data_IF_301153845500
#
_entry.id   IF_301153845500
#
_cell.length_a   1.000
_cell.length_b   1.000
_cell.length_c   1.000
_cell.angle_alpha   90.00
_cell.angle_beta   90.00
_cell.angle_gamma   90.00
#
_symmetry.space_group_name_H-M   'P 1'
#
loop_
_entity.id
_entity.type
_entity.pdbx_description
1 polymer ?
#
# COMPACT_ATOMS: atom_id res chain seq x y z
N UNK A 1 -33.66 -5.44 -78.82
CA UNK A 1 -33.60 -5.15 -77.41
C UNK A 1 -33.24 -3.37 -77.23
N UNK A 2 -34.05 -2.58 -76.24
CA UNK A 2 -33.38 -1.51 -76.72
C UNK A 2 -32.50 -0.82 -76.16
N UNK A 3 -31.13 -0.39 -76.79
CA UNK A 3 -30.01 0.06 -76.17
C UNK A 3 -30.08 0.93 -74.55
N UNK A 4 -31.25 1.75 -74.42
CA UNK A 4 -31.24 2.16 -72.90
C UNK A 4 -31.66 0.95 -71.80
N UNK A 5 -32.53 -0.07 -72.38
CA UNK A 5 -32.66 -1.40 -71.64
C UNK A 5 -31.67 -1.98 -71.10
N UNK A 6 -30.64 -2.08 -71.87
CA UNK A 6 -29.18 -2.68 -71.98
C UNK A 6 -28.70 -1.77 -70.87
N UNK A 7 -28.61 -0.99 -71.07
CA UNK A 7 -27.59 0.14 -70.13
C UNK A 7 -28.22 0.17 -68.57
N UNK A 8 -29.35 -0.09 -68.35
CA UNK A 8 -30.30 -0.21 -67.19
C UNK A 8 -30.08 -1.60 -66.39
N UNK A 9 -30.38 -2.22 -67.60
CA UNK A 9 -29.80 -3.67 -66.83
C UNK A 9 -28.20 -4.01 -66.42
N UNK A 10 -27.50 -3.47 -67.26
CA UNK A 10 -26.32 -3.31 -66.73
C UNK A 10 -25.55 -2.87 -65.50
N UNK A 11 -26.24 -1.45 -65.26
CA UNK A 11 -26.34 -0.43 -64.19
C UNK A 11 -26.91 -1.71 -62.61
N UNK A 12 -28.08 -1.94 -62.89
CA UNK A 12 -28.74 -2.30 -61.97
C UNK A 12 -27.95 -3.71 -62.03
N UNK A 13 -27.25 -4.54 -62.28
CA UNK A 13 -25.78 -5.94 -62.26
C UNK A 13 -25.13 -5.30 -61.39
N UNK A 14 -24.32 -4.34 -61.68
CA UNK A 14 -23.06 -3.33 -61.44
C UNK A 14 -23.38 -3.16 -60.10
N UNK A 15 -24.83 -2.67 -59.77
CA UNK A 15 -25.05 -1.94 -58.14
C UNK A 15 -24.93 -3.06 -57.19
N UNK A 16 -25.72 -4.29 -57.96
CA UNK A 16 -26.16 -5.35 -56.69
C UNK A 16 -24.77 -6.29 -56.80
N UNK A 17 -23.70 -5.93 -57.64
CA UNK A 17 -22.18 -6.69 -57.59
C UNK A 17 -21.69 -6.14 -56.76
N UNK A 18 -21.85 -4.43 -56.80
CA UNK A 18 -20.77 -4.05 -55.48
C UNK A 18 -21.56 -3.77 -54.48
N UNK A 19 -22.95 -3.75 -54.30
CA UNK A 19 -23.03 -4.00 -53.14
C UNK A 19 -23.48 -5.31 -52.43
N UNK A 20 -22.88 -6.20 -53.04
CA UNK A 20 -22.46 -7.79 -52.39
C UNK A 20 -21.38 -7.90 -52.13
N UNK A 21 -20.34 -7.17 -52.77
CA UNK A 21 -18.99 -6.86 -52.15
C UNK A 21 -18.78 -6.20 -51.28
N UNK A 22 -19.24 -5.11 -51.06
CA UNK A 22 -19.52 -4.48 -49.90
C UNK A 22 -20.38 -5.17 -48.90
N UNK A 23 -21.49 -5.66 -48.82
CA UNK A 23 -21.53 -6.52 -48.05
C UNK A 23 -20.62 -7.58 -47.52
N UNK A 24 -20.12 -8.56 -48.69
CA UNK A 24 -19.13 -9.14 -48.10
C UNK A 24 -18.10 -8.71 -47.47
N UNK A 25 -17.72 -7.67 -47.77
CA UNK A 25 -16.31 -6.61 -46.69
C UNK A 25 -16.82 -6.60 -46.02
N UNK A 26 -17.90 -6.31 -45.52
CA UNK A 26 -18.71 -5.80 -44.23
C UNK A 26 -18.82 -6.84 -43.54
N UNK A 27 -19.26 -8.07 -43.81
CA UNK A 27 -19.41 -9.49 -43.19
C UNK A 27 -18.31 -10.30 -42.50
N UNK A 28 -16.82 -9.81 -43.32
CA UNK A 28 -15.79 -9.97 -42.44
C UNK A 28 -15.53 -8.87 -41.29
N UNK A 29 -15.95 -8.76 -40.59
CA UNK A 29 -15.99 -8.29 -39.30
C UNK A 29 -15.23 -9.14 -38.70
N UNK A 30 -13.56 -9.09 -39.11
CA UNK A 30 -12.41 -9.12 -38.58
C UNK A 30 -13.04 -9.27 -36.81
N UNK A 31 -13.58 -10.23 -36.27
CA UNK A 31 -13.68 -10.58 -34.68
C UNK A 31 -11.86 -9.57 -34.44
N UNK A 32 -11.89 -8.62 -34.45
CA UNK A 32 -10.41 -7.52 -33.47
C UNK A 32 -10.78 -8.62 -32.24
N UNK A 33 -9.62 -9.42 -32.37
CA UNK A 33 -9.18 -10.45 -31.39
C UNK A 33 -8.93 -9.06 -30.34
N UNK A 34 -9.70 -9.05 -29.43
CA UNK A 34 -10.16 -8.09 -28.23
C UNK A 34 -8.68 -8.53 -27.50
N UNK A 35 -7.41 -7.47 -28.11
CA UNK A 35 -6.75 -7.53 -26.89
C UNK A 35 -6.88 -7.85 -25.22
N UNK A 36 -6.28 -8.14 -24.94
CA UNK A 36 -6.57 -9.11 -22.92
C UNK A 36 -5.75 -7.42 -22.71
N UNK A 37 -6.24 -6.72 -21.92
CA UNK A 37 -6.06 -5.79 -20.79
C UNK A 37 -4.78 -6.21 -20.47
N UNK A 38 -3.80 -4.89 -20.51
CA UNK A 38 -2.15 -5.69 -19.59
C UNK A 38 -2.25 -4.15 -18.45
N UNK A 39 -1.73 -4.90 -17.42
CA UNK A 39 -2.03 -4.13 -16.58
C UNK A 39 -0.43 -4.27 -16.22
N UNK A 40 -0.14 -2.66 -15.94
CA UNK A 40 1.51 -2.85 -15.40
C UNK A 40 1.40 -2.62 -14.06
N UNK A 41 2.47 -3.37 -13.17
CA UNK A 41 3.27 -3.06 -11.77
C UNK A 41 4.11 -2.86 -11.43
N UNK A 42 4.99 -1.92 -11.41
CA UNK A 42 6.02 -1.09 -10.43
C UNK A 42 6.38 -1.08 -9.14
N UNK A 43 6.87 -2.37 -8.32
CA UNK A 43 6.60 -2.24 -7.28
C UNK A 43 8.04 -1.78 -6.31
N UNK A 44 8.22 -0.51 -5.37
CA UNK A 44 9.51 -0.62 -5.01
C UNK A 44 10.69 -1.72 -4.51
N UNK A 45 9.97 -2.67 -3.59
CA UNK A 45 10.42 -3.88 -2.97
C UNK A 45 9.58 -5.33 -2.97
N UNK A 46 10.81 -6.44 -2.80
CA UNK A 46 9.78 -7.83 -2.72
C UNK A 46 10.32 -8.06 -1.32
N UNK A 47 11.26 -7.49 -0.36
CA UNK A 47 12.16 -7.77 0.64
C UNK A 47 11.04 -7.86 1.53
N UNK A 48 10.30 -7.07 1.67
CA UNK A 48 9.17 -7.38 3.02
C UNK A 48 8.07 -8.65 2.47
N UNK A 49 7.19 -9.59 3.71
CA UNK A 49 6.49 -10.48 3.11
C UNK A 49 5.08 -9.62 2.72
N UNK A 50 4.96 -8.65 2.99
CA UNK A 50 3.53 -7.80 2.67
C UNK A 50 3.90 -7.53 1.25
N UNK A 51 4.50 -6.94 0.52
CA UNK A 51 4.57 -6.57 -0.96
C UNK A 51 4.69 -7.55 -1.51
N UNK A 52 5.17 -9.35 -1.50
CA UNK A 52 4.76 -10.56 -2.19
C UNK A 52 3.44 -10.76 -1.78
N UNK A 53 2.82 -10.50 -0.57
CA UNK A 53 1.47 -10.96 -0.45
C UNK A 53 0.69 -9.81 -1.57
N UNK A 54 0.91 -8.66 -1.06
CA UNK A 54 0.10 -7.86 -2.36
C UNK A 54 0.04 -7.76 -3.63
N UNK A 55 1.40 -8.11 -4.37
CA UNK A 55 1.71 -8.48 -5.65
C UNK A 55 0.77 -9.71 -5.77
N UNK A 56 0.83 -10.64 -4.99
CA UNK A 56 0.38 -12.12 -5.85
C UNK A 56 -1.22 -12.00 -6.02
N UNK A 57 -2.17 -11.11 -4.46
CA UNK A 57 -3.37 -10.83 -4.27
C UNK A 57 -3.50 -9.99 -5.77
N UNK A 58 -3.04 -8.75 -6.14
CA UNK A 58 -3.09 -8.01 -7.11
C UNK A 58 -3.17 -8.61 -8.55
N UNK A 59 -2.43 -9.48 -8.99
CA UNK A 59 -1.89 -10.61 -9.94
C UNK A 59 -3.14 -11.43 -10.07
N UNK A 60 -3.59 -12.12 -8.74
CA UNK A 60 -4.53 -13.43 -8.84
C UNK A 60 -6.19 -12.73 -9.43
N UNK A 61 -6.32 -10.95 -8.84
CA UNK A 61 -7.49 -10.28 -9.13
C UNK A 61 -7.40 -10.01 -10.39
N UNK A 62 -6.39 -9.60 -11.10
CA UNK A 62 -6.54 -9.10 -12.23
C UNK A 62 -6.52 -10.30 -13.34
N UNK A 63 -6.28 -11.60 -13.19
CA UNK A 63 -6.47 -12.24 -13.55
C UNK A 63 -7.93 -13.29 -14.07
N UNK A 64 -8.54 -13.04 -13.04
CA UNK A 64 -9.95 -13.25 -12.63
C UNK A 64 -10.67 -12.29 -12.89
N UNK A 65 -10.43 -11.02 -13.34
CA UNK A 65 -10.80 -10.04 -14.42
C UNK A 65 -10.98 -10.42 -15.64
N UNK A 66 -10.23 -10.93 -16.22
CA UNK A 66 -9.91 -11.50 -17.74
C UNK A 66 -8.50 -10.30 -18.37
N UNK A 67 -8.11 -9.92 -17.49
CA UNK A 67 -6.87 -9.21 -17.93
C UNK A 67 -5.77 -10.11 -17.41
N UNK A 68 -4.47 -9.36 -18.36
CA UNK A 68 -3.13 -10.10 -18.35
C UNK A 68 -2.68 -8.82 -17.22
N UNK A 69 -0.61 -9.21 -16.71
CA UNK A 69 -0.60 -7.91 -16.08
C UNK A 69 1.35 -8.47 -16.02
N UNK A 70 2.14 -7.29 -16.05
CA UNK A 70 3.35 -7.63 -16.10
C UNK A 70 3.88 -6.71 -14.74
N UNK A 71 4.34 -7.42 -14.01
CA UNK A 71 5.27 -6.85 -12.44
C UNK A 71 6.39 -6.53 -12.39
N UNK A 72 6.88 -5.94 -12.20
CA UNK A 72 8.29 -5.70 -11.82
C UNK A 72 8.66 -4.97 -10.26
N UNK A 73 10.06 -5.31 -9.52
CA UNK A 73 10.28 -4.34 -8.60
C UNK A 73 11.85 -4.28 -8.42
N UNK A 74 11.76 -2.97 -8.08
CA UNK A 74 13.34 -2.40 -8.35
C UNK A 74 14.24 -2.25 -7.19
N UNK A 75 14.33 -2.82 -6.13
CA UNK A 75 14.91 -3.17 -5.00
C UNK A 75 15.28 -2.04 -4.23
N UNK A 76 14.57 -1.17 -3.85
CA UNK A 76 14.93 -0.17 -3.41
C UNK A 76 15.52 1.31 -3.92
N UNK A 77 15.93 1.13 -5.32
CA UNK A 77 16.38 1.91 -5.91
C UNK A 77 15.78 2.57 -7.24
N UNK A 78 15.74 3.91 -6.83
CA UNK A 78 14.78 4.90 -7.86
C UNK A 78 15.28 4.75 -9.37
N UNK A 79 16.27 4.53 -9.74
CA UNK A 79 16.80 4.61 -10.97
C UNK A 79 16.23 3.40 -11.68
N UNK A 80 16.70 2.25 -11.08
CA UNK A 80 16.20 0.76 -11.37
C UNK A 80 14.59 1.13 -11.70
N UNK A 81 13.26 1.82 -10.43
CA UNK A 81 12.14 1.76 -10.54
C UNK A 81 11.78 2.86 -12.33
N UNK A 82 12.54 3.56 -12.14
CA UNK A 82 11.96 4.48 -13.39
C UNK A 82 12.69 4.09 -14.69
N UNK A 83 13.57 2.34 -14.88
CA UNK A 83 14.19 1.89 -15.88
C UNK A 83 12.74 0.74 -16.38
N UNK A 84 12.08 0.22 -14.64
CA UNK A 84 11.00 -0.85 -15.00
C UNK A 84 10.02 -0.12 -15.54
N UNK A 85 9.51 0.87 -15.32
CA UNK A 85 8.20 2.15 -15.52
C UNK A 85 8.47 2.38 -16.89
N UNK A 86 10.03 2.42 -17.72
CA UNK A 86 10.10 2.55 -19.40
C UNK A 86 10.01 1.31 -19.73
N UNK A 87 10.15 0.52 -19.18
CA UNK A 87 9.61 -1.16 -19.72
C UNK A 87 8.37 -1.28 -19.69
N UNK A 88 7.80 -0.84 -19.19
CA UNK A 88 6.12 -1.24 -18.53
C UNK A 88 5.82 -0.48 -19.99
N UNK A 89 5.51 0.70 -19.89
CA UNK A 89 5.53 1.79 -21.08
C UNK A 89 5.75 1.15 -22.69
N UNK A 90 7.00 0.35 -22.75
CA UNK A 90 7.29 0.14 -23.93
C UNK A 90 6.43 -1.09 -24.02
N UNK A 91 6.44 -2.12 -23.24
CA UNK A 91 5.08 -3.17 -23.17
C UNK A 91 3.76 -2.58 -23.69
N UNK A 92 3.37 -1.51 -23.92
CA UNK A 92 1.95 -1.21 -23.93
C UNK A 92 0.71 -1.22 -23.14
N UNK A 93 1.09 -1.32 -21.97
CA UNK A 93 0.09 -1.46 -21.08
C UNK A 93 -1.15 -0.38 -20.62
N UNK A 94 -2.15 -0.93 -20.25
CA UNK A 94 -3.29 -0.02 -20.70
C UNK A 94 -3.59 0.48 -19.23
N UNK A 95 -2.68 0.04 -18.56
CA UNK A 95 -3.12 1.30 -16.92
C UNK A 95 -1.72 0.96 -16.30
N UNK A 96 -1.05 1.64 -15.46
CA UNK A 96 0.13 1.75 -14.70
C UNK A 96 0.00 1.65 -12.99
N UNK A 97 0.20 1.18 -12.38
CA UNK A 97 0.07 0.79 -11.29
C UNK A 97 1.72 0.79 -10.70
N UNK A 98 1.94 2.18 -9.92
CA UNK A 98 3.37 2.05 -9.14
C UNK A 98 3.08 2.01 -7.29
N UNK A 99 3.39 1.69 -6.53
CA UNK A 99 4.39 1.17 -4.97
C UNK A 99 5.53 2.32 -5.60
N UNK A 100 5.37 3.56 -5.10
CA UNK A 100 6.94 4.52 -5.29
C UNK A 100 7.97 3.56 -3.84
N UNK A 101 9.35 4.02 -4.43
CA UNK A 101 10.40 3.76 -3.72
C UNK A 101 10.45 5.36 -2.80
N UNK A 102 10.91 6.18 -3.83
CA UNK A 102 10.42 7.63 -3.53
C UNK A 102 9.56 8.32 -4.11
N UNK A 103 8.42 8.99 -3.46
CA UNK A 103 7.30 9.41 -3.88
C UNK A 103 7.54 11.07 -4.85
N UNK A 104 8.70 11.15 -4.71
CA UNK A 104 8.79 12.54 -5.32
C UNK A 104 9.33 12.29 -6.90
N UNK A 105 10.91 11.14 -6.27
CA UNK A 105 11.47 11.20 -7.60
C UNK A 105 10.44 10.01 -8.70
N UNK A 106 9.47 9.51 -8.38
CA UNK A 106 8.40 8.66 -8.94
C UNK A 106 7.22 9.89 -9.96
N UNK A 107 7.03 11.04 -9.47
CA UNK A 107 6.85 12.18 -10.53
C UNK A 107 6.54 12.06 -11.94
N UNK A 108 8.32 11.68 -12.09
CA UNK A 108 8.95 11.36 -13.76
C UNK A 108 8.21 10.04 -13.88
N UNK A 109 7.92 8.97 -13.42
CA UNK A 109 7.38 8.17 -14.06
C UNK A 109 6.16 8.02 -14.70
N UNK A 110 5.53 9.31 -13.68
CA UNK A 110 3.83 9.53 -13.81
C UNK A 110 3.81 10.34 -15.25
N UNK A 111 4.58 11.00 -15.12
CA UNK A 111 5.25 12.15 -16.60
C UNK A 111 5.31 10.75 -17.87
N UNK A 112 5.94 10.22 -17.59
CA UNK A 112 6.12 9.38 -18.55
C UNK A 112 4.92 8.86 -19.57
N UNK A 113 4.38 8.12 -18.22
CA UNK A 113 3.35 6.96 -18.62
C UNK A 113 2.00 8.42 -19.15
N UNK A 114 1.78 9.57 -19.02
CA UNK A 114 1.26 10.54 -19.40
C UNK A 114 1.57 10.56 -20.78
N UNK A 115 2.52 11.19 -21.00
CA UNK A 115 3.14 11.20 -22.70
C UNK A 115 2.94 10.10 -23.15
N UNK A 116 2.76 8.94 -22.64
CA UNK A 116 2.38 7.77 -23.82
C UNK A 116 0.73 7.70 -23.94
N UNK A 117 -0.15 8.35 -23.02
CA UNK A 117 -1.52 8.15 -23.02
C UNK A 117 -2.14 6.84 -21.89
N UNK A 118 -1.04 6.71 -21.14
CA UNK A 118 -1.26 5.83 -19.65
C UNK A 118 -1.58 6.31 -18.37
N UNK A 119 -2.78 5.80 -18.00
CA UNK A 119 -2.98 6.42 -17.04
C UNK A 119 -2.61 6.02 -15.25
N UNK A 120 -1.95 6.35 -14.52
CA UNK A 120 -1.41 5.71 -13.17
C UNK A 120 -1.81 5.79 -12.21
N UNK A 121 -1.72 5.17 -11.43
CA UNK A 121 -2.91 4.30 -10.13
C UNK A 121 -1.12 4.18 -8.92
N UNK A 122 -1.14 5.18 -7.76
CA UNK A 122 -0.18 5.09 -6.78
C UNK A 122 -0.84 4.39 -5.60
N UNK A 123 -0.31 2.97 -5.83
CA UNK A 123 -0.86 1.79 -4.88
C UNK A 123 -0.13 1.63 -3.38
N UNK A 124 -0.80 2.15 -1.95
CA UNK A 124 -0.69 2.64 -0.69
C UNK A 124 0.39 3.47 -0.74
N UNK A 125 1.35 3.70 -1.30
CA UNK A 125 2.47 5.23 -1.45
C UNK A 125 2.36 6.02 -2.01
N UNK A 126 2.00 7.44 -1.37
CA UNK A 126 1.47 8.33 -2.69
C UNK A 126 2.51 8.99 -3.47
N UNK A 127 2.32 9.04 -4.96
CA UNK A 127 3.39 9.73 -5.35
C UNK A 127 3.02 11.20 -5.22
N UNK A 128 3.74 12.00 -5.02
CA UNK A 128 3.78 13.57 -5.01
C UNK A 128 4.19 14.60 -6.60
N UNK A 129 3.98 15.37 -6.32
CA UNK A 129 4.02 16.66 -7.12
C UNK A 129 3.72 16.35 -8.23
N UNK A 130 2.88 15.55 -8.96
CA UNK A 130 2.68 14.81 -10.39
C UNK A 130 1.28 14.94 -10.38
N UNK A 131 0.79 14.63 -11.93
CA UNK A 131 -0.63 14.37 -11.67
C UNK A 131 -1.75 13.15 -12.15
N UNK A 132 -1.22 12.62 -11.02
CA UNK A 132 -1.79 11.13 -10.71
C UNK A 132 -2.93 11.07 -10.82
N UNK A 133 -3.48 10.13 -11.86
CA UNK A 133 -5.28 9.93 -11.88
C UNK A 133 -5.80 9.50 -10.64
N UNK A 134 -5.38 8.40 -9.74
CA UNK A 134 -5.67 8.10 -8.51
C UNK A 134 -4.65 7.40 -7.79
N UNK A 135 -5.16 7.53 -6.25
CA UNK A 135 -4.10 7.20 -5.35
C UNK A 135 -6.02 5.81 -4.28
N UNK A 136 -4.50 5.05 -4.45
CA UNK A 136 -5.46 3.72 -3.75
C UNK A 136 -4.14 3.16 -2.43
N UNK A 137 -4.89 3.87 -0.96
CA UNK A 137 -4.18 3.42 -0.14
C UNK A 137 -4.99 3.12 1.37
N UNK A 138 -4.52 3.28 2.68
CA UNK A 138 -5.55 2.98 3.85
C UNK A 138 -5.75 5.37 3.96
N UNK A 139 -5.77 4.68 5.20
CA UNK A 139 -6.02 6.19 6.12
C UNK A 139 -4.72 6.63 6.89
N UNK A 140 -3.67 6.77 6.59
CA UNK A 140 -2.46 6.91 7.01
C UNK A 140 -1.97 8.10 8.44
N UNK A 141 -3.03 9.24 8.30
CA UNK A 141 -3.13 10.02 9.62
C UNK A 141 -3.95 9.05 10.45
N UNK A 142 -4.92 8.62 10.12
CA UNK A 142 -5.79 7.43 11.07
C UNK A 142 -4.80 6.93 11.97
N UNK A 143 -4.10 5.72 11.14
CA UNK A 143 -2.83 5.06 11.54
C UNK A 143 -2.06 5.76 12.39
N UNK A 144 -1.58 6.92 12.70
CA UNK A 144 -0.61 7.22 13.34
C UNK A 144 -1.77 8.23 14.22
N UNK A 145 -2.97 8.16 14.09
CA UNK A 145 -3.74 9.01 15.24
C UNK A 145 -4.10 7.32 16.23
N UNK A 146 -4.07 6.37 15.76
CA UNK A 146 -4.72 5.21 16.56
C UNK A 146 -3.39 4.73 17.23
N UNK A 147 -2.40 4.87 16.63
CA UNK A 147 -0.68 4.55 17.37
C UNK A 147 -0.63 4.95 18.67
N UNK A 148 -0.89 6.61 18.53
CA UNK A 148 -0.46 7.27 19.39
C UNK A 148 -1.53 7.42 20.72
N UNK A 149 -3.04 7.02 20.49
CA UNK A 149 -4.01 7.14 21.12
C UNK A 149 -3.70 6.23 22.14
N UNK A 150 -3.56 4.85 21.41
CA UNK A 150 -2.87 2.62 22.04
C UNK A 150 -1.99 3.60 23.26
N UNK A 151 -0.91 4.54 22.43
CA UNK A 151 0.45 4.32 23.56
C UNK A 151 -0.41 5.21 24.56
N UNK A 152 -0.43 6.65 24.81
CA UNK A 152 -1.18 7.15 25.63
C UNK A 152 -1.75 7.17 26.30
N UNK A 153 -3.00 6.17 26.05
CA UNK A 153 -4.15 5.24 27.18
C UNK A 153 -3.32 4.13 27.89
N UNK A 154 -1.97 3.53 27.26
CA UNK A 154 -1.29 2.25 28.05
C UNK A 154 -0.46 3.19 28.42
N UNK A 155 0.00 4.22 28.54
CA UNK A 155 1.17 4.62 29.69
C UNK A 155 1.18 4.09 31.11
N UNK A 156 2.01 4.04 31.67
CA UNK A 156 2.15 3.37 33.06
C UNK A 156 1.13 4.41 33.96
N UNK A 157 0.89 5.23 33.92
CA UNK A 157 0.06 6.35 34.33
C UNK A 157 -0.08 7.09 32.72
N UNK A 158 -1.67 7.09 32.69
CA UNK A 158 -2.38 7.02 31.32
C UNK A 158 -2.28 8.98 30.81
N UNK A 159 -1.59 8.86 29.86
CA UNK A 159 -1.90 10.50 29.73
C UNK A 159 -0.17 10.64 30.24
N UNK A 160 0.48 10.48 30.53
CA UNK A 160 1.71 11.19 31.34
C UNK A 160 2.54 10.05 31.19
N UNK A 161 4.31 9.97 30.61
CA UNK A 161 5.08 9.45 30.46
C UNK A 161 6.46 10.14 29.63
N UNK A 162 7.46 9.27 29.52
CA UNK A 162 8.44 9.61 28.26
C UNK A 162 8.42 8.36 27.23
N UNK A 163 8.77 8.71 26.05
CA UNK A 163 8.52 8.16 24.77
C UNK A 163 9.69 8.30 24.14
N UNK A 164 10.09 7.04 23.17
CA UNK A 164 10.86 7.43 22.06
C UNK A 164 10.12 7.31 20.85
N UNK A 165 10.02 8.17 20.09
CA UNK A 165 9.69 7.99 18.25
C UNK A 165 10.19 7.28 17.32
N UNK A 166 9.65 6.74 16.93
CA UNK A 166 10.62 6.12 15.38
C UNK A 166 9.53 6.26 14.26
N UNK A 167 9.67 7.17 13.34
CA UNK A 167 9.26 7.44 12.09
C UNK A 167 10.07 6.19 11.07
N UNK A 168 9.29 6.35 9.58
CA UNK A 168 9.42 5.51 8.73
C UNK A 168 10.66 6.35 7.79
N UNK A 169 10.09 5.99 6.63
CA UNK A 169 11.47 6.40 5.59
C UNK A 169 10.89 8.25 5.19
N UNK A 170 11.76 8.52 5.26
CA UNK A 170 11.68 10.01 4.77
C UNK A 170 11.25 10.21 3.18
N UNK A 171 11.57 9.29 2.79
CA UNK A 171 10.72 8.82 1.11
C UNK A 171 9.64 8.87 0.93
N UNK A 172 9.04 8.03 1.77
CA UNK A 172 7.65 7.84 1.76
C UNK A 172 6.69 8.53 2.36
N UNK A 173 5.94 9.05 1.66
CA UNK A 173 4.29 10.03 2.32
C UNK A 173 3.72 9.37 3.00
N UNK A 174 3.65 8.20 3.09
CA UNK A 174 3.23 7.61 4.93
C UNK A 174 3.84 7.76 5.50
N UNK A 175 5.03 7.66 5.97
CA UNK A 175 5.79 8.17 7.36
C UNK A 175 5.64 9.14 7.65
N UNK A 176 5.40 10.60 6.67
CA UNK A 176 5.03 11.78 7.00
C UNK A 176 3.57 12.01 7.95
N UNK A 177 2.11 11.23 7.03
CA UNK A 177 1.16 10.82 7.39
C UNK A 177 0.92 10.65 8.77
N UNK A 178 1.76 9.03 9.23
CA UNK A 178 1.88 8.53 10.71
C UNK A 178 2.49 9.46 10.96
N UNK A 179 3.33 10.17 10.99
CA UNK A 179 3.90 11.40 11.96
C UNK A 179 2.69 12.61 12.41
N UNK A 180 2.01 12.82 11.16
CA UNK A 180 0.83 13.70 11.64
C UNK A 180 0.02 13.66 12.71
N UNK A 181 -0.62 12.36 12.07
CA UNK A 181 -1.41 11.71 12.88
C UNK A 181 -1.02 11.25 14.55
N UNK A 182 0.14 10.92 14.43
CA UNK A 182 0.83 10.92 15.80
C UNK A 182 0.58 11.93 16.56
N UNK A 183 1.32 13.58 15.52
CA UNK A 183 1.19 14.88 16.54
C UNK A 183 -0.34 15.36 16.88
N UNK A 184 -1.30 15.11 15.70
CA UNK A 184 -2.37 15.44 16.07
C UNK A 184 -3.09 14.79 17.63
N UNK A 185 -2.49 13.84 18.00
CA UNK A 185 -2.75 12.78 19.37
C UNK A 185 -1.78 13.39 20.37
N UNK A 186 -1.19 13.58 20.34
CA UNK A 186 0.70 13.87 20.94
C UNK A 186 0.40 15.80 21.70
N UNK A 187 0.05 16.45 20.08
CA UNK A 187 0.22 18.10 20.75
C UNK A 187 -0.17 18.46 22.02
N UNK A 188 -1.65 18.23 22.29
CA UNK A 188 -1.98 18.87 23.86
C UNK A 188 -0.95 18.03 25.21
N UNK A 189 -0.79 16.96 25.20
CA UNK A 189 0.36 16.00 25.94
C UNK A 189 1.59 16.77 26.30
N UNK A 190 2.68 17.26 25.22
CA UNK A 190 3.17 17.81 24.46
C UNK A 190 3.06 19.14 25.22
N UNK A 191 2.10 19.82 24.88
CA UNK A 191 2.11 21.57 25.03
C UNK A 191 2.11 21.55 26.82
N UNK A 192 1.06 20.53 27.27
CA UNK A 192 1.26 20.52 29.03
C UNK A 192 2.50 19.93 29.79
N UNK A 193 3.26 19.26 28.68
CA UNK A 193 4.25 18.50 29.42
C UNK A 193 4.01 17.68 30.35
N UNK A 194 2.92 16.88 30.43
CA UNK A 194 2.63 15.34 30.74
C UNK A 194 3.27 14.18 29.67
N UNK A 195 3.64 14.62 28.98
CA UNK A 195 4.39 13.69 27.77
C UNK A 195 5.41 14.13 27.23
N UNK A 196 6.78 13.86 27.32
CA UNK A 196 8.02 14.05 26.48
C UNK A 196 8.17 13.10 25.86
N UNK A 197 9.30 13.34 24.87
CA UNK A 197 9.51 12.66 23.81
C UNK A 197 11.07 12.73 24.26
N UNK A 198 11.76 11.65 24.45
CA UNK A 198 13.10 12.15 25.14
C UNK A 198 13.94 11.77 23.64
N UNK A 199 13.57 11.03 22.95
CA UNK A 199 14.24 11.05 21.29
C UNK A 199 13.46 10.46 20.26
N UNK A 200 13.96 11.21 19.00
CA UNK A 200 13.36 10.56 17.76
C UNK A 200 14.07 10.65 16.78
N UNK A 201 13.57 9.91 15.66
CA UNK A 201 14.66 9.83 14.04
C UNK A 201 13.44 8.94 13.09
N UNK A 202 14.13 9.40 12.37
CA UNK A 202 13.58 8.36 11.04
C UNK A 202 14.82 7.23 10.61
N UNK A 203 14.29 5.59 10.78
CA UNK A 203 14.34 4.73 10.21
C UNK A 203 14.48 4.89 8.68
N UNK A 204 15.53 4.82 7.85
CA UNK A 204 15.85 5.08 6.89
C UNK A 204 15.29 3.61 6.01
N UNK A 205 14.66 3.48 4.97
CA UNK A 205 14.05 2.54 4.04
C UNK A 205 13.70 2.01 5.03
N UNK A 206 13.07 1.87 6.11
CA UNK A 206 12.17 1.24 7.10
C UNK A 206 13.17 -0.04 7.76
N UNK A 207 14.12 0.06 7.47
CA UNK A 207 15.30 -0.81 8.06
C UNK A 207 15.04 -0.90 9.33
N UNK A 208 14.99 -2.18 10.07
CA UNK A 208 14.86 -2.79 11.26
C UNK A 208 16.04 -2.47 12.31
N UNK A 209 16.96 -2.09 11.47
CA UNK A 209 18.58 -1.90 11.87
C UNK A 209 18.68 -0.77 12.40
N UNK A 210 17.95 0.26 11.33
CA UNK A 210 17.71 2.05 12.12
C UNK A 210 17.22 1.96 13.10
N UNK A 211 15.79 1.14 13.03
CA UNK A 211 15.25 1.34 14.49
C UNK A 211 15.77 1.02 15.94
N UNK A 212 16.57 -0.04 15.52
CA UNK A 212 17.65 -0.87 16.73
C UNK A 212 18.95 0.48 17.25
N UNK A 213 19.73 1.07 15.91
CA UNK A 213 20.17 2.03 16.28
C UNK A 213 19.69 3.63 17.10
N UNK A 214 18.70 3.52 16.32
CA UNK A 214 17.44 4.61 17.45
C UNK A 214 17.75 4.46 18.61
N UNK A 215 16.73 3.24 19.25
CA UNK A 215 16.65 2.88 20.48
C UNK A 215 17.98 2.74 21.57
N UNK A 216 19.12 2.49 20.58
CA UNK A 216 20.45 2.05 21.30
C UNK A 216 20.87 3.90 21.67
N UNK A 217 20.93 4.61 21.02
CA UNK A 217 20.73 6.33 21.31
C UNK A 217 20.53 6.66 21.94
N UNK A 218 18.97 6.27 22.19
CA UNK A 218 18.31 6.69 23.20
C UNK A 218 18.45 6.39 24.49
N UNK A 219 18.77 4.59 24.60
CA UNK A 219 19.69 4.27 26.01
C UNK A 219 20.82 4.72 26.14
N UNK A 220 21.43 4.88 25.47
CA UNK A 220 22.84 5.58 25.96
C UNK A 220 22.82 6.78 26.54
N UNK A 221 21.57 7.57 25.95
CA UNK A 221 21.74 9.01 26.54
C UNK A 221 20.65 9.12 27.36
N UNK A 222 19.98 8.16 27.76
CA UNK A 222 18.72 8.22 29.11
C UNK A 222 18.80 7.16 29.76
N UNK A 223 19.52 6.22 29.85
CA UNK A 223 19.02 5.06 29.97
C UNK A 223 17.64 4.41 30.12
N UNK A 224 17.07 3.78 31.52
CA UNK A 224 16.02 3.08 30.70
C UNK A 224 14.91 4.50 31.34
N UNK A 225 15.35 5.53 31.61
CA UNK A 225 14.02 6.52 31.40
C UNK A 225 13.23 7.12 30.30
N UNK A 226 12.78 5.81 30.01
CA UNK A 226 11.81 5.76 28.76
C UNK A 226 10.71 5.05 29.57
N UNK A 227 9.00 5.41 28.68
CA UNK A 227 7.58 4.48 29.30
C UNK A 227 7.14 3.34 28.36
N UNK A 228 7.94 4.04 26.69
CA UNK A 228 7.51 3.18 25.48
C UNK A 228 8.28 3.94 24.06
N UNK A 229 8.01 2.73 23.41
CA UNK A 229 8.12 3.49 21.59
C UNK A 229 7.20 3.57 21.20
N UNK A 230 6.73 4.35 20.22
CA UNK A 230 5.77 5.01 19.46
C UNK A 230 6.94 4.13 18.24
N UNK A 231 7.01 3.63 17.23
CA UNK A 231 6.99 2.85 16.63
C UNK A 231 6.21 2.60 15.26
N UNK A 232 6.20 3.27 13.97
CA UNK A 232 5.16 3.78 13.17
C UNK A 232 5.42 2.15 12.21
N UNK A 233 6.10 0.90 12.43
CA UNK A 233 5.50 -0.06 11.60
C UNK A 233 6.26 -1.46 12.39
N UNK A 234 5.41 -2.48 11.90
CA UNK A 234 5.95 -3.60 12.92
C UNK A 234 7.42 -4.32 12.56
N UNK A 235 8.22 -3.80 11.05
CA UNK A 235 9.24 -3.91 11.26
C UNK A 235 10.11 -3.08 12.33
N UNK A 236 10.47 -1.82 12.58
CA UNK A 236 10.76 -1.06 12.93
C UNK A 236 10.55 -1.42 14.77
N UNK A 237 9.32 -1.56 14.54
CA UNK A 237 8.99 -1.99 16.25
C UNK A 237 10.30 -3.44 16.38
N UNK A 238 10.05 -4.29 15.58
CA UNK A 238 11.23 -5.50 15.44
C UNK A 238 12.59 -5.12 16.20
N UNK A 239 13.15 -4.25 15.20
CA UNK A 239 14.34 -3.48 15.88
C UNK A 239 14.40 -2.61 17.25
N UNK A 240 13.53 -2.20 17.57
CA UNK A 240 12.96 -1.36 18.66
C UNK A 240 13.37 -2.29 19.84
N UNK A 241 12.34 -3.45 19.68
CA UNK A 241 12.46 -4.80 20.44
C UNK A 241 13.64 -5.35 20.90
N UNK A 242 14.37 -5.70 19.39
CA UNK A 242 15.60 -6.52 19.55
C UNK A 242 16.54 -5.21 20.50
N UNK A 243 16.52 -3.97 20.11
CA UNK A 243 17.38 -3.15 21.53
C UNK A 243 17.16 -3.29 22.50
N UNK A 244 15.69 -3.60 22.80
CA UNK A 244 15.26 -3.42 24.56
C UNK A 244 15.46 -4.77 24.89
N UNK A 245 15.53 -5.67 24.05
CA UNK A 245 15.60 -7.45 24.71
C UNK A 245 17.44 -7.22 25.37
N UNK A 246 18.03 -7.00 24.47
CA UNK A 246 19.92 -6.81 24.75
C UNK A 246 20.05 -6.09 26.27
N UNK A 247 19.20 -5.07 26.12
CA UNK A 247 19.21 -3.98 27.26
C UNK A 247 18.23 -4.92 28.49
N UNK A 248 17.74 -6.16 28.50
CA UNK A 248 16.61 -6.69 29.13
C UNK A 248 15.29 -5.59 30.06
N UNK A 249 14.91 -4.79 28.95
CA UNK A 249 13.39 -3.92 28.64
C UNK A 249 12.68 -4.83 27.70
N UNK A 250 12.64 -5.81 26.70
CA UNK A 250 11.52 -6.45 26.34
C UNK A 250 10.15 -6.58 26.61
N UNK A 251 9.18 -6.34 26.95
CA UNK A 251 8.29 -7.10 27.80
C UNK A 251 7.74 -5.76 28.88
N UNK A 252 8.96 -4.59 28.98
CA UNK A 252 8.78 -3.68 30.13
C UNK A 252 8.59 -2.52 29.38
N UNK A 253 8.25 -2.09 28.39
CA UNK A 253 8.04 -1.18 27.59
C UNK A 253 7.27 -1.17 26.35
N UNK A 254 6.25 -0.34 26.46
CA UNK A 254 5.56 -0.57 25.23
C UNK A 254 5.48 -0.03 23.98
N UNK A 255 5.56 -1.02 23.53
CA UNK A 255 6.16 -1.02 21.30
C UNK A 255 4.58 -0.59 20.60
N UNK A 256 4.70 0.19 20.05
CA UNK A 256 3.75 0.08 18.80
C UNK A 256 4.03 -0.49 17.37
N UNK A 257 2.90 -0.74 16.81
CA UNK A 257 3.63 -1.20 15.08
C UNK A 257 2.28 -1.25 14.21
N UNK A 258 2.52 -1.31 13.25
CA UNK A 258 1.11 -1.34 12.05
C UNK A 258 1.83 -2.63 10.77
N UNK A 259 0.72 -2.89 10.10
CA UNK A 259 1.02 -4.41 9.19
C UNK A 259 0.94 -5.41 9.91
N UNK A 260 0.69 -5.90 10.90
CA UNK A 260 0.02 -7.25 11.57
C UNK A 260 0.88 -8.22 10.76
N UNK A 261 2.35 -7.60 10.56
CA UNK A 261 3.19 -9.10 10.29
C UNK A 261 3.01 -10.05 11.28
N UNK A 262 3.12 -11.16 10.97
CA UNK A 262 3.13 -12.58 11.58
C UNK A 262 4.24 -12.75 12.75
N UNK A 263 5.11 -12.47 12.82
CA UNK A 263 6.12 -12.27 13.66
C UNK A 263 5.88 -11.11 14.57
N UNK A 264 5.28 -10.22 14.47
CA UNK A 264 4.52 -8.63 15.33
C UNK A 264 3.84 -9.65 15.89
N UNK A 265 2.52 -10.41 15.31
CA UNK A 265 1.41 -10.68 15.97
C UNK A 265 1.68 -11.82 16.79
N UNK A 266 2.74 -12.67 16.71
CA UNK A 266 3.46 -13.27 17.71
C UNK A 266 3.90 -12.87 18.87
N UNK A 267 4.76 -11.66 19.03
CA UNK A 267 5.48 -11.04 19.71
C UNK A 267 4.50 -10.03 20.29
N UNK A 268 3.15 -9.53 19.94
CA UNK A 268 2.07 -9.13 20.83
C UNK A 268 1.29 -10.32 21.41
N UNK A 269 0.92 -11.67 21.15
CA UNK A 269 0.47 -12.77 22.02
C UNK A 269 1.66 -12.79 22.82
N UNK A 270 2.84 -12.89 22.64
CA UNK A 270 4.01 -13.05 23.65
C UNK A 270 4.28 -11.86 24.66
N UNK A 271 3.36 -10.62 24.17
CA UNK A 271 3.76 -9.69 25.55
C UNK A 271 4.95 -9.05 25.37
N UNK A 272 6.00 -8.95 24.07
CA UNK A 272 6.94 -8.12 23.65
C UNK A 272 6.72 -6.75 23.26
N UNK A 273 5.64 -6.88 22.22
CA UNK A 273 5.06 -5.67 21.75
C UNK A 273 3.55 -5.59 21.64
N UNK A 274 2.52 -4.11 22.17
CA UNK A 274 1.85 -4.01 23.08
C UNK A 274 0.35 -4.15 21.56
N UNK A 275 0.77 -3.69 20.43
CA UNK A 275 -0.31 -3.15 19.25
C UNK A 275 0.32 -3.28 18.15
N UNK A 276 -0.50 -3.55 16.95
CA UNK A 276 0.28 -3.22 15.91
C UNK A 276 -1.40 -2.78 15.24
N UNK A 277 -1.50 -1.83 13.68
CA UNK A 277 -2.46 -1.33 13.05
C UNK A 277 -2.69 -2.39 12.06
N UNK A 278 -3.76 -3.14 11.48
CA UNK A 278 -4.10 -4.30 10.75
C UNK A 278 -4.40 -3.48 9.73
N UNK A 279 -3.97 -3.49 8.76
CA UNK A 279 -4.43 -2.69 7.28
C UNK A 279 -5.13 -4.31 6.02
N UNK A 280 -6.02 -3.93 6.16
CA UNK A 280 -7.10 -5.58 5.54
C UNK A 280 -6.35 -5.38 3.85
N UNK A 281 -5.27 -6.08 3.66
CA UNK A 281 -4.28 -5.58 2.47
C UNK A 281 -4.99 -6.09 1.10
N UNK A 282 -5.94 -7.51 1.62
CA UNK A 282 -6.88 -8.64 0.58
C UNK A 282 -7.96 -7.28 0.22
N UNK A 283 -8.33 -6.77 0.73
CA UNK A 283 -9.40 -5.88 0.52
C UNK A 283 -8.80 -4.53 -0.57
N UNK A 284 -7.65 -4.17 -0.08
CA UNK A 284 -6.76 -2.75 -0.93
C UNK A 284 -6.23 -3.52 -2.24
N UNK A 285 -5.74 -4.36 -2.06
CA UNK A 285 -5.13 -5.16 -3.40
C UNK A 285 -6.37 -5.39 -4.42
N UNK A 286 -7.48 -6.45 -4.05
CA UNK A 286 -9.09 -6.39 -4.57
C UNK A 286 -9.32 -5.12 -5.41
N UNK A 287 -9.42 -3.92 -4.81
CA UNK A 287 -10.00 -2.61 -5.02
C UNK A 287 -9.01 -1.99 -5.91
N UNK A 288 -8.00 -2.03 -5.63
CA UNK A 288 -7.13 -1.45 -6.42
C UNK A 288 -7.06 -2.51 -7.89
N UNK A 289 -6.99 -4.23 -8.08
CA UNK A 289 -6.80 -4.52 -9.04
C UNK A 289 -7.79 -4.05 -10.23
N UNK A 290 -9.42 -4.20 -9.36
CA UNK A 290 -10.78 -3.69 -10.08
C UNK A 290 -10.66 -2.29 -10.57
N UNK A 291 -10.13 -0.84 -9.53
CA UNK A 291 -10.21 0.37 -10.59
C UNK A 291 -9.25 0.24 -11.36
N UNK A 292 -7.89 -0.22 -11.42
CA UNK A 292 -6.91 -0.51 -12.82
C UNK A 292 -7.96 -1.10 -13.97
N UNK A 293 -8.60 -2.04 -14.14
CA UNK A 293 -9.02 -2.80 -14.94
C UNK A 293 -10.27 -2.05 -15.25
N UNK A 294 -10.80 -1.18 -14.48
CA UNK A 294 -11.73 -0.02 -15.21
C UNK A 294 -10.96 0.80 -15.59
N UNK A 295 -10.36 1.86 -15.14
CA UNK A 295 -9.74 2.56 -15.39
C UNK A 295 -8.90 2.39 -17.29
N UNK A 296 -8.09 1.00 -17.44
CA UNK A 296 -7.68 0.60 -18.31
C UNK A 296 -8.93 0.49 -19.60
N UNK A 297 -10.14 0.39 -19.00
CA UNK A 297 -10.94 0.17 -20.22
C UNK A 297 -11.54 1.72 -20.20
N UNK A 298 -11.18 2.71 -20.15
CA UNK A 298 -11.13 4.34 -19.84
C UNK A 298 -12.83 4.40 -19.20
N UNK A 299 -12.87 3.47 -18.04
CA UNK A 299 -14.21 4.09 -17.38
C UNK A 299 -14.29 5.02 -16.59
N UNK A 300 -14.99 6.02 -16.76
CA UNK A 300 -15.31 6.98 -15.55
C UNK A 300 -14.71 6.44 -13.84
N UNK A 301 -14.36 6.85 -12.93
CA UNK A 301 -13.45 6.45 -11.74
C UNK A 301 -14.83 7.24 -10.75
N UNK A 302 -15.42 7.16 -10.24
CA UNK A 302 -16.06 8.19 -9.20
C UNK A 302 -15.16 7.73 -7.33
N UNK A 303 -14.43 8.68 -7.12
CA UNK A 303 -13.85 8.57 -6.02
C UNK A 303 -14.39 9.36 -4.67
N UNK A 304 -14.51 9.20 -3.62
CA UNK A 304 -15.43 10.06 -2.35
C UNK A 304 -14.92 10.53 -1.40
N UNK A 305 -13.17 10.38 -1.74
CA UNK A 305 -12.08 11.22 -0.85
C UNK A 305 -10.94 11.89 -1.90
N UNK A 306 -9.99 12.78 -1.26
CA UNK A 306 -8.96 13.23 -2.57
C UNK A 306 -8.06 13.44 -1.19
N UNK A 307 -7.05 13.13 -1.76
CA UNK A 307 -5.73 13.71 -1.06
C UNK A 307 -4.24 14.45 -1.74
N UNK A 308 -4.16 15.65 -1.20
CA UNK A 308 -3.27 16.49 -1.71
C UNK A 308 -2.18 16.03 -2.08
N UNK A 309 -1.25 15.92 -3.00
CA UNK A 309 -0.08 15.39 -3.40
C UNK A 309 0.92 16.61 -3.65
N UNK A 310 0.48 17.89 -3.22
CA UNK A 310 1.29 19.00 -3.50
C UNK A 310 1.15 19.75 -4.81
N UNK A 311 0.46 18.67 -5.89
CA UNK A 311 0.43 19.43 -7.20
C UNK A 311 -1.40 19.33 -7.31
N UNK A 312 -1.98 18.65 -6.87
CA UNK A 312 -3.27 18.32 -7.32
C UNK A 312 -3.93 18.02 -6.40
N UNK A 313 -5.10 18.17 -5.72
CA UNK A 313 -6.24 17.25 -5.27
C UNK A 313 -6.45 15.83 -6.00
N UNK A 314 -5.66 14.69 -5.92
CA UNK A 314 -5.82 13.55 -6.07
C UNK A 314 -6.84 12.36 -6.07
N UNK A 315 -7.82 12.18 -6.59
CA UNK A 315 -8.95 10.75 -6.24
C UNK A 315 -8.24 9.79 -6.01
N UNK A 316 -8.85 9.64 -4.51
CA UNK A 316 -8.65 8.72 -3.54
C UNK A 316 -9.84 7.74 -3.24
N UNK A 317 -9.43 6.09 -2.96
CA UNK A 317 -10.24 5.11 -2.07
C UNK A 317 -8.94 5.00 -1.16
N UNK A 318 -9.70 5.31 0.34
CA UNK A 318 -8.43 5.19 1.40
C UNK A 318 -9.61 3.97 2.07
N UNK A 319 -8.70 2.86 2.38
CA UNK A 319 -9.34 1.80 3.32
C UNK A 319 -9.19 2.53 4.88
N UNK A 320 -10.36 1.43 5.72
CA UNK A 320 -10.01 1.64 7.12
C UNK A 320 -9.15 0.55 7.80
N UNK A 321 -8.67 1.14 8.93
CA UNK A 321 -7.51 0.06 9.50
C UNK A 321 -8.19 0.09 11.16
N UNK A 322 -7.47 -0.72 11.46
CA UNK A 322 -8.33 -1.54 12.94
C UNK A 322 -7.10 -1.92 13.80
N UNK A 323 -6.54 -0.87 14.91
CA UNK A 323 -6.08 -1.23 15.85
C UNK A 323 -6.13 -2.91 16.36
N UNK A 324 -4.82 -3.67 16.49
CA UNK A 324 -5.15 -5.35 17.05
C UNK A 324 -4.05 -5.33 18.21
N UNK A 325 -4.47 -6.08 19.18
CA UNK A 325 -3.36 -6.17 20.57
C UNK A 325 -3.75 -7.63 20.45
N UNK A 326 -3.53 -8.16 21.49
CA UNK A 326 -3.60 -9.50 22.30
C UNK A 326 -4.85 -9.90 22.57
N UNK A 327 -6.06 -8.59 23.04
CA UNK A 327 -7.34 -9.70 23.03
C UNK A 327 -8.62 -9.50 22.08
N UNK A 328 -7.85 -8.94 20.87
CA UNK A 328 -8.80 -8.89 19.70
C UNK A 328 -7.65 -9.51 18.66
N UNK A 329 -6.99 -10.30 18.81
CA UNK A 329 -6.05 -10.75 17.58
C UNK A 329 -6.89 -11.57 17.01
N UNK A 330 -7.59 -12.73 17.76
CA UNK A 330 -8.23 -13.78 17.10
C UNK A 330 -9.57 -13.37 16.51
N UNK A 331 -10.10 -12.55 16.56
CA UNK A 331 -11.72 -11.43 15.66
C UNK A 331 -11.34 -10.55 14.85
N UNK A 332 -9.71 -10.19 14.63
CA UNK A 332 -9.43 -9.68 13.43
C UNK A 332 -8.14 -10.42 12.41
N UNK A 333 -6.52 -10.31 12.61
CA UNK A 333 -5.81 -10.82 11.97
C UNK A 333 -6.33 -12.27 11.78
N UNK A 334 -7.03 -13.11 12.85
CA UNK A 334 -7.03 -14.55 12.55
C UNK A 334 -8.38 -14.82 11.76
N UNK A 335 -9.54 -14.65 12.25
CA UNK A 335 -10.50 -14.33 11.97
C UNK A 335 -10.60 -13.86 10.06
N UNK A 336 -10.55 -12.90 9.61
CA UNK A 336 -9.96 -12.65 8.38
C UNK A 336 -8.73 -13.68 7.23
N UNK A 337 -8.42 -14.27 8.34
CA UNK A 337 -7.42 -15.53 7.43
C UNK A 337 -6.04 -14.36 7.04
N UNK A 338 -5.63 -13.64 7.10
CA UNK A 338 -4.69 -12.65 7.18
C UNK A 338 -3.23 -13.55 7.50
N UNK A 339 -3.48 -14.00 8.76
CA UNK A 339 -2.56 -15.18 9.23
C UNK A 339 -3.14 -16.57 9.94
N UNK A 340 -2.59 -17.74 10.02
CA UNK A 340 -3.42 -18.36 10.28
C UNK A 340 -3.23 -18.49 12.26
N UNK A 341 -4.05 -18.93 12.41
CA UNK A 341 -4.32 -19.47 14.39
C UNK A 341 -2.54 -19.93 14.94
N UNK A 342 -2.53 -21.00 13.65
CA UNK A 342 -1.26 -21.85 14.25
C UNK A 342 -0.06 -20.89 14.24
N UNK A 343 -0.17 -19.75 12.84
CA UNK A 343 1.27 -19.02 12.91
C UNK A 343 1.23 -18.13 13.93
N UNK A 344 -0.04 -17.36 14.42
CA UNK A 344 0.44 -16.30 15.51
C UNK A 344 0.32 -16.84 16.66
N UNK A 345 -0.37 -18.08 17.10
CA UNK A 345 0.43 -18.77 18.99
C UNK A 345 1.89 -19.59 18.43
N UNK A 346 2.62 -19.95 17.65
CA UNK A 346 3.36 -20.67 17.56
C UNK A 346 4.63 -20.12 18.70
N UNK A 347 4.85 -21.04 19.53
CA UNK A 347 5.57 -20.73 20.93
C UNK A 347 4.85 -20.49 22.24
N UNK A 348 3.53 -20.08 21.71
CA UNK A 348 2.66 -20.30 22.86
C UNK A 348 2.13 -21.01 23.78
N UNK A 349 2.82 -21.45 25.00
CA UNK A 349 2.11 -22.60 25.49
C UNK A 349 0.54 -22.96 25.53
N UNK A 350 0.72 -23.89 25.06
CA UNK A 350 -1.60 -24.29 24.74
C UNK A 350 -2.16 -23.84 26.17
N UNK A 351 -1.91 -24.52 27.34
CA UNK A 351 -2.32 -23.94 28.32
C UNK A 351 -2.96 -22.17 28.33
N UNK A 352 -2.31 -21.36 28.01
CA UNK A 352 -2.68 -19.92 27.83
C UNK A 352 -2.82 -19.36 26.40
N UNK A 353 -3.13 -20.44 25.36
CA UNK A 353 -3.70 -19.92 24.61
C UNK A 353 -5.20 -19.84 24.69
N UNK A 354 -5.67 -18.85 24.20
CA UNK A 354 -7.46 -18.87 23.51
C UNK A 354 -7.82 -20.21 22.25
N UNK A 355 -8.79 -20.42 22.56
CA UNK A 355 -9.33 -21.60 21.73
C UNK A 355 -9.57 -21.19 20.28
N UNK A 356 -9.20 -21.60 19.36
CA UNK A 356 -9.11 -21.29 17.96
C UNK A 356 -10.66 -20.89 17.72
N UNK A 357 -11.14 -20.38 16.48
CA UNK A 357 -12.29 -19.65 16.34
C UNK A 357 -13.65 -20.88 15.32
#
# INVERSE_FOLDING_TARGET
MNSRVLLVVVSCVLSIVTGLALARRGGEGAQAEHRKLLIGLSLDTLKEARWQGDRDMIVKRVHELGAEILDTAANNDDAAQIGDIEKLITNHVDVLMIVPHDGKAMAKGVAMAHEAGIPVIAYDRLIRDSELDLYVSFDNVKVGELQAEFLVSHLPTPGKGKIIRIYGSKTDNNAAQFKQGQDNVLAPYLARGDIRVVHEDWAEDWKPEAAKRIVNAAITAHGADFDGVLASNDGTAGGAIQALLEEGYAGKKLVTGQDADVVACQRIVNGTQAMTIYKPVKTLARTAAELAVKLAQRKVLVAKQAVDNGKISVPAVLSEVVTVTRENMLQTVVKDGYHSYEEVYRGVPESVRPKPP
#
